data_IF_677813307774
#
_entry.id   IF_677813307774
#
_cell.length_a   1.000
_cell.length_b   1.000
_cell.length_c   1.000
_cell.angle_alpha   90.00
_cell.angle_beta   90.00
_cell.angle_gamma   90.00
#
_symmetry.space_group_name_H-M   'P 1'
#
loop_
_entity.id
_entity.type
_entity.pdbx_description
1 polymer ?
#
# COMPACT_ATOMS: atom_id res chain seq x y z
N UNK A 1 2.61 8.63 -1.24
CA UNK A 1 2.63 7.44 -2.30
C UNK A 1 3.65 6.94 -2.55
N UNK A 2 4.24 6.09 -2.63
CA UNK A 2 5.01 5.67 -3.58
C UNK A 2 5.39 5.72 -4.92
N UNK A 3 5.66 6.09 -6.08
CA UNK A 3 6.18 7.08 -7.48
C UNK A 3 5.78 5.55 -8.17
N UNK A 4 6.27 4.53 -7.96
CA UNK A 4 6.19 3.41 -9.09
C UNK A 4 4.50 2.90 -8.73
N UNK A 5 4.11 3.15 -7.46
CA UNK A 5 2.32 2.60 -7.16
C UNK A 5 1.53 3.66 -7.92
N UNK A 6 1.92 4.60 -7.55
CA UNK A 6 1.47 5.74 -8.28
C UNK A 6 1.63 6.02 -9.29
N UNK A 7 1.95 5.64 -10.40
CA UNK A 7 2.31 5.65 -11.72
C UNK A 7 1.31 4.01 -12.21
N UNK A 8 1.76 3.57 -11.59
CA UNK A 8 0.74 2.01 -12.10
C UNK A 8 -0.87 2.49 -11.74
N UNK A 9 -1.01 2.48 -10.99
CA UNK A 9 -2.20 3.33 -10.27
C UNK A 9 -3.23 4.34 -11.82
N UNK A 10 -2.25 4.75 -11.96
CA UNK A 10 -2.71 6.29 -13.27
C UNK A 10 -2.97 5.27 -13.99
N UNK A 11 -2.29 4.35 -14.40
CA UNK A 11 -2.13 3.83 -16.01
C UNK A 11 -3.58 2.87 -15.88
N UNK A 12 -3.65 2.51 -14.64
CA UNK A 12 -5.17 1.26 -14.59
C UNK A 12 -6.09 2.15 -14.89
N UNK A 13 -6.05 3.35 -14.43
CA UNK A 13 -7.48 4.27 -14.32
C UNK A 13 -7.39 4.60 -16.16
N UNK A 14 -6.56 5.01 -16.64
CA UNK A 14 -6.51 5.89 -18.14
C UNK A 14 -6.73 4.64 -18.61
N UNK A 15 -6.85 3.50 -17.97
CA UNK A 15 -7.12 2.57 -19.17
C UNK A 15 -8.51 1.74 -19.07
N UNK A 16 -9.04 2.67 -18.20
CA UNK A 16 -10.44 2.43 -17.66
C UNK A 16 -10.65 0.96 -16.25
N UNK A 17 -9.64 0.59 -15.96
CA UNK A 17 -9.71 -0.30 -15.16
C UNK A 17 -9.40 0.38 -13.33
N UNK A 18 -10.47 -0.53 -13.01
CA UNK A 18 -10.43 -0.45 -11.57
C UNK A 18 -9.13 -1.00 -10.36
N UNK A 19 -8.31 -0.09 -9.95
CA UNK A 19 -6.85 -0.31 -9.67
C UNK A 19 -7.08 -1.58 -8.07
N UNK A 20 -6.33 -2.63 -8.29
CA UNK A 20 -6.65 -3.36 -6.98
C UNK A 20 -4.98 -3.85 -6.98
N UNK A 21 -4.87 -4.45 -5.38
CA UNK A 21 -3.61 -5.19 -5.48
C UNK A 21 -2.82 -5.60 -6.45
N UNK A 22 -3.88 -6.81 -6.50
CA UNK A 22 -3.22 -7.76 -8.07
C UNK A 22 -2.72 -6.85 -8.79
N UNK A 23 -3.69 -6.60 -9.89
CA UNK A 23 -3.59 -5.25 -10.74
C UNK A 23 -3.12 -4.37 -11.02
N UNK A 24 -2.44 -3.78 -10.13
CA UNK A 24 -1.01 -2.45 -9.29
C UNK A 24 0.19 -3.23 -8.98
N UNK A 25 0.27 -4.33 -8.59
CA UNK A 25 1.15 -4.84 -8.40
C UNK A 25 1.95 -5.91 -9.87
N UNK A 26 1.07 -6.19 -10.66
CA UNK A 26 1.12 -6.89 -12.40
C UNK A 26 1.63 -5.54 -13.02
N UNK A 27 1.49 -4.77 -12.75
CA UNK A 27 1.94 -3.66 -13.93
C UNK A 27 3.62 -2.73 -12.86
N UNK A 28 3.65 -3.21 -12.10
CA UNK A 28 5.05 -2.72 -11.25
C UNK A 28 6.22 -3.19 -11.98
N UNK A 29 7.29 -2.49 -12.85
CA UNK A 29 8.68 -2.87 -13.20
C UNK A 29 9.82 -3.26 -12.21
N UNK A 30 9.38 -2.73 -11.09
CA UNK A 30 10.19 -3.23 -9.99
C UNK A 30 10.00 -3.68 -8.81
N UNK A 31 10.38 -4.88 -7.74
CA UNK A 31 9.66 -4.73 -6.33
C UNK A 31 9.44 -3.98 -5.31
N UNK A 32 8.32 -3.47 -5.07
CA UNK A 32 7.69 -3.14 -4.32
C UNK A 32 6.91 -3.91 -3.06
N UNK A 33 7.40 -3.48 -1.80
CA UNK A 33 6.72 -4.12 -0.91
C UNK A 33 4.55 -4.36 -0.72
N UNK A 34 4.69 -5.21 -0.88
CA UNK A 34 3.00 -5.18 -0.70
C UNK A 34 2.51 -4.38 0.13
N UNK A 35 2.71 -4.03 1.41
CA UNK A 35 2.37 -3.23 2.01
C UNK A 35 2.14 -1.75 1.50
N UNK A 36 3.46 -1.19 0.73
CA UNK A 36 3.06 0.14 0.36
C UNK A 36 2.46 0.32 -0.87
N UNK A 37 2.17 -1.08 -1.86
CA UNK A 37 0.99 -1.44 -2.86
C UNK A 37 -0.48 -0.82 -2.04
N UNK A 38 -0.49 -1.65 -0.64
CA UNK A 38 -2.00 -1.36 -0.46
C UNK A 38 -1.99 -0.19 0.06
N UNK A 39 -1.18 0.73 0.84
CA UNK A 39 -1.24 1.81 1.83
C UNK A 39 -1.42 2.87 -0.11
N UNK A 40 -0.99 2.89 -0.89
CA UNK A 40 -0.99 3.72 -1.55
C UNK A 40 -2.58 3.44 -2.76
N UNK A 41 -3.30 2.24 -2.37
CA UNK A 41 -4.63 2.05 -2.84
C UNK A 41 -5.66 2.63 -2.15
N UNK A 42 -4.99 2.41 -0.76
CA UNK A 42 -6.27 2.98 0.46
C UNK A 42 -5.87 4.42 -0.08
N UNK A 43 -4.66 4.89 -0.02
CA UNK A 43 -4.82 6.54 -0.13
C UNK A 43 -5.69 7.05 -1.56
N UNK A 44 -5.77 6.11 -2.77
CA UNK A 44 -6.17 6.38 -3.81
C UNK A 44 -7.71 6.59 -3.94
N UNK A 45 -7.97 5.31 -2.86
CA UNK A 45 -10.07 5.29 -2.88
C UNK A 45 -10.18 6.05 -1.74
N UNK A 46 -9.59 6.93 -0.91
CA UNK A 46 -10.02 7.71 -0.06
C UNK A 46 -9.97 9.08 -0.58
N UNK A 47 -8.78 9.10 -1.72
CA UNK A 47 -8.93 10.51 -2.34
C UNK A 47 -8.59 10.19 -4.01
N UNK A 48 -9.39 10.14 -4.60
CA UNK A 48 -9.01 9.96 -6.45
C UNK A 48 -7.98 10.72 -6.86
N UNK A 49 -8.19 11.84 -6.74
CA UNK A 49 -7.49 13.17 -7.10
C UNK A 49 -5.81 12.84 -6.50
N UNK A 50 -5.65 12.00 -5.90
CA UNK A 50 -4.08 12.07 -4.94
C UNK A 50 -2.98 11.45 -6.30
N UNK A 51 -3.87 11.20 -7.99
CA UNK A 51 -2.93 10.52 -8.10
C UNK A 51 -2.04 11.77 -9.18
N UNK A 52 -3.28 12.75 -9.14
CA UNK A 52 -2.63 13.88 -10.21
C UNK A 52 -1.13 14.74 -9.80
N UNK A 53 -1.19 14.92 -8.22
CA UNK A 53 -0.40 15.79 -7.32
C UNK A 53 0.95 15.05 -7.53
N UNK A 54 2.24 16.11 -7.76
CA UNK A 54 3.45 15.53 -8.06
C UNK A 54 3.82 14.51 -6.78
N UNK A 55 4.55 13.80 -7.42
CA UNK A 55 5.02 12.66 -6.19
C UNK A 55 6.10 13.28 -5.28
N UNK A 56 6.15 13.50 -4.04
CA UNK A 56 7.67 14.15 -3.35
C UNK A 56 8.40 12.22 -2.88
N UNK A 57 9.70 12.49 -3.22
CA UNK A 57 10.32 11.42 -2.84
C UNK A 57 10.77 11.19 -1.70
N UNK A 58 9.86 10.21 -0.90
CA UNK A 58 10.01 9.69 0.41
C UNK A 58 10.98 9.41 0.91
N UNK A 59 12.15 10.18 1.82
CA UNK A 59 13.44 9.81 2.03
C UNK A 59 13.08 8.27 2.94
N UNK A 60 14.14 7.50 3.08
CA UNK A 60 14.57 6.06 3.87
C UNK A 60 14.16 6.18 5.30
N UNK A 61 13.99 7.18 6.11
CA UNK A 61 13.26 7.38 7.48
C UNK A 61 12.48 6.87 7.80
N UNK A 62 11.10 6.48 6.66
CA UNK A 62 9.87 5.92 7.01
C UNK A 62 10.01 4.61 7.35
N UNK A 63 11.31 4.08 6.92
CA UNK A 63 11.01 2.70 7.04
C UNK A 63 11.44 1.74 8.23
N UNK A 64 12.25 2.61 9.02
CA UNK A 64 11.71 2.35 10.86
C UNK A 64 10.78 2.39 10.70
N UNK A 65 9.91 3.35 11.32
CA UNK A 65 8.34 3.44 11.77
C UNK A 65 7.94 2.35 11.40
N UNK A 66 8.06 1.92 9.69
CA UNK A 66 7.26 1.00 9.18
C UNK A 66 7.44 -0.14 10.03
N UNK A 67 8.57 -0.51 10.62
CA UNK A 67 9.25 -1.83 11.23
C UNK A 67 8.15 -1.74 12.56
N UNK A 68 8.54 -1.10 13.32
CA UNK A 68 7.56 -1.06 14.12
C UNK A 68 6.20 -0.69 14.31
N UNK A 69 5.22 -0.39 12.99
CA UNK A 69 4.26 -0.66 12.51
C UNK A 69 3.76 -2.30 12.53
N UNK A 70 4.84 -2.57 11.79
CA UNK A 70 4.33 -4.44 11.47
C UNK A 70 4.10 -5.00 12.69
N UNK A 71 5.40 -4.92 13.73
CA UNK A 71 5.45 -5.39 14.83
C UNK A 71 4.41 -5.31 15.90
N UNK A 72 3.53 -4.27 15.58
CA UNK A 72 2.63 -3.66 16.58
C UNK A 72 0.99 -4.49 15.90
N UNK A 73 0.84 -4.87 14.32
CA UNK A 73 0.20 -5.23 13.93
C UNK A 73 0.06 -7.01 13.81
N UNK A 74 1.07 -7.35 13.82
CA UNK A 74 1.20 -8.96 14.18
C UNK A 74 1.54 -9.40 15.80
N UNK A 75 1.49 -8.31 16.79
CA UNK A 75 1.10 -8.67 18.26
C UNK A 75 -0.59 -8.82 18.21
N UNK A 76 -1.17 -8.09 17.08
CA UNK A 76 -2.39 -7.28 17.09
C UNK A 76 -2.93 -8.86 16.78
N UNK A 77 -2.77 -9.30 16.15
CA UNK A 77 -3.13 -10.57 15.32
C UNK A 77 -3.04 -12.07 15.94
N UNK A 78 -1.76 -12.25 16.67
CA UNK A 78 -1.66 -13.18 17.48
C UNK A 78 -2.42 -13.02 18.36
N UNK A 79 -3.04 -12.09 19.59
CA UNK A 79 -4.11 -11.69 20.14
C UNK A 79 -5.35 -11.83 19.77
N UNK A 80 -5.88 -11.78 18.56
CA UNK A 80 -6.47 -12.07 17.94
C UNK A 80 -6.75 -13.31 18.03
N UNK A 81 -5.97 -14.07 17.30
CA UNK A 81 -5.79 -15.87 17.23
C UNK A 81 -6.21 -16.13 18.71
N UNK A 82 -5.64 -16.24 19.53
CA UNK A 82 -5.63 -16.51 21.12
C UNK A 82 -7.08 -16.29 21.56
N UNK A 83 -7.55 -15.03 21.02
CA UNK A 83 -9.03 -15.18 21.48
C UNK A 83 -10.07 -16.19 20.82
N UNK A 84 -9.90 -16.21 19.74
CA UNK A 84 -10.50 -17.62 18.78
C UNK A 84 -10.11 -18.43 19.29
N UNK A 85 -9.23 -19.06 19.32
CA UNK A 85 -8.63 -20.46 19.76
C UNK A 85 -9.37 -21.01 21.37
N UNK A 86 -9.32 -19.95 21.91
CA UNK A 86 -9.96 -19.99 23.42
C UNK A 86 -11.59 -20.47 23.52
N UNK A 87 -12.59 -20.54 22.52
CA UNK A 87 -13.80 -20.38 22.35
C UNK A 87 -13.99 -22.11 21.42
#
# INVERSE_FOLDING_TARGET
>A
MHPAVQKAIVELVNSGKTPTVALTKARLCEPVPMPLIISGLSAYKNNPEIIKLPVTEKSEQDSLSQQSQLDRIEQKLDRLLTLLEKR
#
